data_IF_166739753289
#
_entry.id   IF_166739753289
#
_cell.length_a   1.000
_cell.length_b   1.000
_cell.length_c   1.000
_cell.angle_alpha   90.00
_cell.angle_beta   90.00
_cell.angle_gamma   90.00
#
_symmetry.space_group_name_H-M   'P 1'
#
loop_
_entity.id
_entity.type
_entity.pdbx_description
1 polymer ?
#
# COMPACT_ATOMS: atom_id res chain seq x y z
N UNK A 1 3.49 19.93 -21.13
CA UNK A 1 4.17 18.96 -19.87
C UNK A 1 3.82 17.62 -19.57
N UNK A 2 5.03 17.36 -20.51
CA UNK A 2 5.47 15.94 -21.02
C UNK A 2 6.13 15.30 -19.56
N UNK A 3 5.26 14.32 -18.74
CA UNK A 3 5.54 13.47 -17.61
C UNK A 3 6.71 12.17 -18.36
N UNK A 4 8.00 11.82 -18.04
CA UNK A 4 8.69 10.73 -18.40
C UNK A 4 8.80 9.64 -17.01
N UNK A 5 8.68 8.45 -17.18
CA UNK A 5 8.78 6.94 -16.43
C UNK A 5 10.55 7.04 -16.14
N UNK A 6 11.13 6.96 -15.44
CA UNK A 6 12.75 6.46 -15.29
C UNK A 6 12.97 5.29 -14.36
N UNK A 7 13.84 4.63 -14.61
CA UNK A 7 14.44 3.90 -13.57
C UNK A 7 13.40 2.39 -13.93
N UNK A 8 14.11 1.49 -14.57
CA UNK A 8 13.12 0.50 -15.03
C UNK A 8 13.83 -1.18 -13.88
N UNK A 9 14.60 -0.77 -13.00
CA UNK A 9 15.65 -1.92 -12.85
C UNK A 9 14.73 -2.87 -12.12
N UNK A 10 13.45 -2.48 -11.74
CA UNK A 10 12.71 -3.59 -10.78
C UNK A 10 11.46 -3.56 -11.42
N UNK A 11 11.17 -3.29 -12.92
CA UNK A 11 10.34 -3.47 -13.97
C UNK A 11 9.84 -5.00 -14.14
N UNK A 12 8.43 -5.20 -13.99
CA UNK A 12 7.87 -6.52 -14.28
C UNK A 12 6.38 -6.70 -15.13
N UNK A 13 6.23 -7.76 -15.33
CA UNK A 13 4.67 -7.97 -16.11
C UNK A 13 3.68 -8.60 -14.15
N UNK A 14 2.79 -7.45 -14.68
CA UNK A 14 2.05 -8.18 -12.98
C UNK A 14 0.56 -7.31 -13.18
N UNK A 15 -0.43 -7.62 -12.91
CA UNK A 15 -1.38 -6.61 -12.92
C UNK A 15 -1.25 -5.65 -12.43
N UNK A 16 -2.35 -4.28 -13.05
CA UNK A 16 -2.63 -3.40 -12.50
C UNK A 16 -2.70 -3.03 -11.26
N UNK A 17 -3.69 -4.12 -10.66
CA UNK A 17 -4.28 -3.70 -9.03
C UNK A 17 -2.77 -3.79 -8.50
N UNK A 18 -1.82 -4.36 -8.38
CA UNK A 18 -0.92 -4.47 -7.91
C UNK A 18 0.24 -2.85 -7.58
N UNK A 19 0.09 -2.88 -9.14
CA UNK A 19 0.76 -1.40 -8.94
C UNK A 19 -0.04 -0.12 -8.41
N UNK A 20 -0.95 -0.02 -8.66
CA UNK A 20 -2.01 1.04 -7.64
C UNK A 20 -1.74 0.47 -6.14
N UNK A 21 -1.91 -0.97 -5.72
CA UNK A 21 -2.17 -0.92 -4.57
C UNK A 21 -0.46 -0.31 -3.74
N UNK A 22 0.57 -0.49 -4.51
CA UNK A 22 1.96 -0.18 -3.83
C UNK A 22 2.31 1.59 -3.86
N UNK A 23 1.49 2.37 -4.99
CA UNK A 23 1.44 3.66 -4.83
C UNK A 23 0.81 3.93 -3.57
N UNK A 24 -0.73 3.52 -3.42
CA UNK A 24 -1.68 3.92 -2.69
C UNK A 24 -1.20 3.91 -1.26
N UNK A 25 -0.37 2.55 -0.69
CA UNK A 25 0.24 2.56 0.45
C UNK A 25 1.07 3.33 0.30
N UNK A 26 1.90 3.71 -0.46
CA UNK A 26 3.24 5.03 -0.39
C UNK A 26 2.54 6.26 0.35
N UNK A 27 1.14 6.49 -0.24
CA UNK A 27 0.70 7.66 -0.01
C UNK A 27 0.24 8.26 1.01
N UNK A 28 -0.40 6.24 1.45
CA UNK A 28 -1.21 7.07 2.65
C UNK A 28 -0.88 6.24 4.15
N UNK A 29 0.35 5.98 4.10
CA UNK A 29 1.09 5.51 5.28
C UNK A 29 1.73 7.34 5.94
N UNK A 30 1.89 7.83 4.47
CA UNK A 30 2.00 9.63 4.87
C UNK A 30 0.90 10.43 5.15
N UNK A 31 -0.16 9.91 4.97
CA UNK A 31 -1.39 10.54 4.82
C UNK A 31 -2.51 10.22 6.11
N UNK A 32 -1.54 9.56 7.12
CA UNK A 32 -3.01 9.44 8.15
C UNK A 32 -3.86 7.98 7.48
N UNK A 33 -3.93 7.14 6.41
CA UNK A 33 -4.40 6.24 6.09
C UNK A 33 -5.98 7.11 6.17
N UNK A 34 -6.03 8.18 5.14
CA UNK A 34 -7.36 8.82 4.71
C UNK A 34 -7.76 8.68 3.18
N UNK A 35 -8.98 8.17 3.34
CA UNK A 35 -9.66 7.18 2.52
C UNK A 35 -10.14 8.31 1.32
N UNK A 36 -9.65 9.50 1.86
CA UNK A 36 -10.23 10.73 0.44
C UNK A 36 -8.60 11.14 -0.23
N UNK A 37 -7.86 10.30 0.12
CA UNK A 37 -6.79 9.86 -0.96
C UNK A 37 -6.37 8.62 -1.89
N UNK A 38 -7.33 7.82 -1.44
CA UNK A 38 -7.38 6.80 -1.76
C UNK A 38 -8.43 7.02 -3.08
N UNK A 39 -9.12 6.96 -2.41
CA UNK A 39 -10.33 7.92 -3.48
C UNK A 39 -10.31 8.75 -5.24
N UNK A 40 -9.08 9.59 -4.59
CA UNK A 40 -8.28 10.77 -5.60
C UNK A 40 -7.48 10.14 -6.40
N UNK A 41 -6.68 8.76 -5.96
CA UNK A 41 -5.80 8.17 -6.96
C UNK A 41 -6.47 7.20 -8.05
N UNK A 42 -7.82 6.44 -7.38
CA UNK A 42 -8.62 6.02 -8.17
C UNK A 42 -9.34 6.59 -9.17
N UNK A 43 -9.67 7.97 -9.10
CA UNK A 43 -10.74 8.61 -9.73
C UNK A 43 -9.74 8.91 -10.92
N UNK A 44 -8.11 9.32 -10.30
CA UNK A 44 -7.34 9.65 -11.91
C UNK A 44 -6.79 8.50 -12.79
N UNK A 45 -7.06 7.09 -12.05
CA UNK A 45 -6.22 6.45 -12.51
C UNK A 45 -7.78 6.07 -13.73
N UNK A 46 -9.40 5.62 -13.27
CA UNK A 46 -10.48 5.55 -14.05
C UNK A 46 -10.59 6.72 -15.17
N UNK A 47 -10.04 7.91 -15.25
CA UNK A 47 -9.88 8.76 -16.20
C UNK A 47 -9.04 8.24 -17.54
N UNK A 48 -7.62 7.24 -17.12
CA UNK A 48 -7.67 6.95 -17.99
C UNK A 48 -7.59 5.19 -18.28
N UNK A 49 -7.74 4.90 -17.63
CA UNK A 49 -8.39 2.61 -17.86
C UNK A 49 -9.33 2.95 -16.92
N UNK A 50 -10.39 2.56 -17.08
CA UNK A 50 -11.40 2.12 -15.84
C UNK A 50 -11.02 0.80 -15.05
N UNK A 51 -11.31 0.96 -13.83
CA UNK A 51 -10.82 -0.56 -13.23
C UNK A 51 -12.11 -1.20 -13.19
N UNK A 52 -12.04 -2.75 -13.59
CA UNK A 52 -13.23 -3.67 -13.42
C UNK A 52 -13.70 -3.96 -11.91
N UNK A 53 -14.79 -4.70 -12.00
CA UNK A 53 -15.42 -4.76 -10.09
C UNK A 53 -14.40 -5.92 -10.18
N UNK A 54 -13.73 -6.73 -10.37
CA UNK A 54 -12.90 -7.75 -10.05
C UNK A 54 -11.84 -7.23 -9.91
N UNK A 55 -10.90 -6.51 -10.42
CA UNK A 55 -10.24 -5.68 -9.68
C UNK A 55 -10.06 -4.87 -8.76
N UNK A 56 -11.09 -4.55 -8.40
CA UNK A 56 -11.40 -3.90 -7.05
C UNK A 56 -11.14 -4.86 -6.14
N UNK A 57 -11.52 -5.70 -5.98
CA UNK A 57 -11.47 -6.88 -5.24
C UNK A 57 -10.15 -6.78 -5.11
N UNK A 58 -9.48 -7.30 -6.00
CA UNK A 58 -7.90 -7.91 -5.94
C UNK A 58 -6.94 -6.81 -5.47
N UNK A 59 -7.41 -5.28 -5.91
CA UNK A 59 -6.25 -4.32 -4.96
C UNK A 59 -7.11 -4.59 -3.52
N UNK A 60 -8.21 -4.40 -2.98
CA UNK A 60 -8.50 -4.46 -1.50
C UNK A 60 -7.57 -6.01 -0.97
N UNK A 61 -7.58 -7.24 -1.64
CA UNK A 61 -6.98 -7.97 -1.16
C UNK A 61 -5.56 -7.64 -1.39
N UNK A 62 -4.76 -6.98 -1.70
CA UNK A 62 -3.45 -6.54 -1.67
C UNK A 62 -3.32 -5.32 -1.02
N UNK A 63 -4.06 -4.68 -0.06
CA UNK A 63 -4.52 -3.26 0.54
C UNK A 63 -4.41 -4.16 1.73
N UNK A 64 -5.23 -5.32 1.59
CA UNK A 64 -5.15 -5.68 3.49
C UNK A 64 -4.09 -6.48 3.50
N UNK A 65 -2.97 -6.91 2.69
CA UNK A 65 -1.45 -7.69 2.99
C UNK A 65 -0.92 -7.08 3.69
N UNK A 66 0.29 -7.57 4.94
CA UNK A 66 0.63 -6.32 6.19
C UNK A 66 2.32 -6.36 5.38
N UNK A 67 1.77 -5.78 4.14
CA UNK A 67 3.60 -5.35 3.72
C UNK A 67 4.27 -4.71 4.29
N UNK A 68 4.14 -3.66 5.21
CA UNK A 68 4.91 -3.03 6.14
C UNK A 68 5.60 -3.89 7.16
N UNK A 69 4.74 -4.70 8.00
CA UNK A 69 5.46 -6.31 8.63
C UNK A 69 6.30 -6.82 8.63
N UNK A 70 5.76 -7.30 7.28
CA UNK A 70 6.33 -8.20 6.29
C UNK A 70 7.81 -7.75 5.74
N UNK A 71 7.68 -6.57 5.01
CA UNK A 71 9.10 -6.26 4.60
C UNK A 71 9.91 -6.13 6.11
N UNK A 72 9.73 -5.48 6.90
CA UNK A 72 10.41 -4.97 8.46
C UNK A 72 10.97 -6.76 8.91
N UNK A 73 10.24 -7.39 9.06
CA UNK A 73 10.61 -8.94 9.61
C UNK A 73 11.93 -9.41 8.79
N UNK A 74 11.34 -9.49 7.17
CA UNK A 74 12.42 -9.82 6.36
C UNK A 74 13.95 -9.38 6.55
N UNK A 75 13.69 -7.69 6.45
CA UNK A 75 15.27 -7.14 6.65
C UNK A 75 15.85 -7.19 8.18
N UNK A 76 15.04 -7.99 8.82
CA UNK A 76 15.87 -8.09 10.49
C UNK A 76 16.44 -9.57 10.11
N UNK A 77 15.35 -10.24 9.90
CA UNK A 77 15.43 -11.73 9.86
C UNK A 77 16.66 -12.59 8.97
N UNK A 78 16.61 -11.73 8.10
CA UNK A 78 17.64 -12.03 6.63
C UNK A 78 19.26 -11.30 6.76
N UNK A 79 19.03 -10.17 7.83
CA UNK A 79 20.58 -9.73 8.23
C UNK A 79 20.64 -8.80 7.13
N UNK A 80 19.56 -8.35 6.08
CA UNK A 80 20.01 -7.11 5.43
C UNK A 80 20.40 -6.04 6.06
N UNK A 81 20.02 -5.91 7.08
CA UNK A 81 19.92 -4.59 8.06
C UNK A 81 20.86 -4.85 9.76
N UNK A 82 21.88 -4.05 9.88
CA UNK A 82 22.26 -4.22 11.05
C UNK A 82 21.44 -3.54 12.19
N UNK A 83 20.57 -4.05 12.58
CA UNK A 83 19.58 -3.31 13.89
C UNK A 83 19.86 -4.16 14.87
N UNK A 84 20.01 -3.48 16.17
CA UNK A 84 19.64 -4.17 17.02
C UNK A 84 18.35 -4.62 17.70
N UNK A 85 17.97 -5.30 18.51
CA UNK A 85 16.41 -5.77 18.99
C UNK A 85 16.17 -4.70 19.63
N UNK A 86 16.27 -3.63 20.10
CA UNK A 86 15.52 -2.17 20.20
C UNK A 86 15.20 -1.76 19.46
N UNK A 87 15.46 -1.52 18.24
CA UNK A 87 15.66 -0.60 17.21
C UNK A 87 14.43 -1.54 16.34
N UNK A 88 14.30 -2.87 16.15
CA UNK A 88 13.48 -3.72 15.68
C UNK A 88 12.41 -3.51 16.35
N UNK A 89 11.79 -3.61 17.72
CA UNK A 89 10.90 -3.67 18.52
C UNK A 89 9.95 -2.43 18.12
N UNK A 90 11.09 -1.14 18.25
CA UNK A 90 10.55 0.58 18.16
C UNK A 90 10.01 0.23 16.66
N UNK A 91 10.47 -0.29 15.79
CA UNK A 91 9.34 -0.60 14.45
C UNK A 91 8.61 -1.26 13.88
N UNK A 92 7.98 -2.38 14.53
CA UNK A 92 7.25 -2.87 15.07
C UNK A 92 5.98 -2.60 15.79
N UNK A 93 6.56 -1.56 17.13
CA UNK A 93 5.63 -1.11 17.93
C UNK A 93 4.99 0.16 16.42
N UNK A 94 5.84 1.03 15.83
CA UNK A 94 5.52 1.92 14.87
C UNK A 94 3.89 1.57 14.10
N UNK A 95 4.28 0.26 13.39
CA UNK A 95 3.17 -0.36 12.71
C UNK A 95 2.03 -0.43 13.85
N UNK A 96 2.08 -0.85 15.01
CA UNK A 96 1.44 -1.67 15.59
C UNK A 96 0.31 -0.21 16.13
N UNK A 97 0.90 0.94 16.73
CA UNK A 97 0.08 2.10 16.65
C UNK A 97 -0.67 2.29 15.28
N UNK A 98 -0.22 1.75 14.13
CA UNK A 98 -1.21 2.88 13.00
C UNK A 98 -2.02 1.90 12.74
N UNK A 99 -2.06 0.23 13.17
CA UNK A 99 -3.20 -0.78 13.19
C UNK A 99 -4.43 -0.25 13.17
N UNK A 100 -4.61 0.32 14.45
CA UNK A 100 -6.22 1.14 14.19
C UNK A 100 -6.53 1.52 12.88
N UNK A 101 -6.15 2.79 12.77
CA UNK A 101 -6.08 3.72 11.48
C UNK A 101 -5.70 3.02 10.23
N UNK A 102 -5.46 1.99 10.09
CA UNK A 102 -5.28 0.71 8.97
C UNK A 102 -6.58 0.39 8.75
N UNK A 103 -7.11 -0.40 9.82
CA UNK A 103 -8.10 -0.86 9.87
C UNK A 103 -9.51 -0.50 9.46
N UNK A 104 -9.47 1.09 10.27
CA UNK A 104 -10.88 1.56 9.97
C UNK A 104 -10.91 1.90 8.51
N UNK A 105 -9.29 2.32 8.05
CA UNK A 105 -9.16 2.97 6.36
C UNK A 105 -9.98 1.54 5.41
N UNK A 106 -9.28 0.13 5.68
CA UNK A 106 -9.50 -1.00 5.17
C UNK A 106 -11.23 -0.91 5.24
N UNK A 107 -11.87 -0.98 6.03
CA UNK A 107 -13.60 -1.04 6.45
C UNK A 107 -13.92 0.20 5.92
N UNK A 108 -13.88 1.25 5.28
CA UNK A 108 -14.19 2.56 4.85
C UNK A 108 -14.16 2.10 3.47
N UNK A 109 -12.83 1.64 2.86
CA UNK A 109 -13.18 1.01 1.51
C UNK A 109 -13.83 0.09 0.92
N UNK A 110 -13.57 -0.50 2.00
CA UNK A 110 -14.61 -2.03 1.94
C UNK A 110 -16.53 -1.37 1.53
N UNK A 111 -16.48 -0.04 2.40
CA UNK A 111 -17.96 -0.03 2.21
C UNK A 111 -18.23 1.18 0.61
N UNK A 112 -16.94 1.71 0.71
CA UNK A 112 -16.87 2.82 -0.82
C UNK A 112 -17.22 2.26 -1.86
N UNK A 113 -16.51 1.18 -2.12
CA UNK A 113 -16.35 0.16 -3.24
C UNK A 113 -16.97 -0.93 -3.27
N UNK A 114 -18.51 -0.88 -2.10
CA UNK A 114 -19.29 -2.42 -1.97
C UNK A 114 -18.72 -3.80 -2.39
N UNK A 115 -17.57 -3.98 -1.91
CA UNK A 115 -16.72 -5.22 -1.66
C UNK A 115 -17.03 -6.03 -0.69
#
# INVERSE_FOLDING_TARGET
>A
NKVNIIDFDYCKREIRAYDISNFMIKVLKRCNWNLEYAKEIINAYNSVSPLRDDEYKVLYAYLQFPQRYWRLANRYYYNEVNWGQNTFSNKIESIINEQEKFTKFLDDFKKEYSL
#
